data_IF_760119854383
#
_entry.id   IF_760119854383
#
_cell.length_a   1.000
_cell.length_b   1.000
_cell.length_c   1.000
_cell.angle_alpha   90.00
_cell.angle_beta   90.00
_cell.angle_gamma   90.00
#
_symmetry.space_group_name_H-M   'P 1'
#
loop_
_entity.id
_entity.type
_entity.pdbx_description
1 polymer ?
#
# COMPACT_ATOMS: atom_id res chain seq x y z
N UNK A 1 20.94 -58.13 -27.17
CA UNK A 1 20.72 -56.85 -27.74
C UNK A 1 20.43 -56.06 -26.48
N UNK A 2 21.49 -55.81 -25.69
CA UNK A 2 20.68 -54.92 -24.93
C UNK A 2 20.42 -53.43 -24.92
N UNK A 3 19.24 -53.17 -24.41
CA UNK A 3 19.07 -51.57 -24.64
C UNK A 3 19.66 -51.14 -23.43
N UNK A 4 20.05 -49.52 -23.63
CA UNK A 4 21.06 -48.85 -22.61
C UNK A 4 20.09 -47.87 -21.97
N UNK A 5 19.36 -47.70 -21.26
CA UNK A 5 18.46 -46.29 -20.68
C UNK A 5 19.28 -45.57 -20.03
N UNK A 6 19.44 -43.86 -21.01
CA UNK A 6 20.27 -42.98 -20.00
C UNK A 6 19.18 -42.16 -20.21
N UNK A 7 19.58 -41.55 -18.61
CA UNK A 7 18.92 -40.59 -18.07
C UNK A 7 18.45 -40.56 -16.38
N UNK A 8 19.32 -40.66 -15.41
CA UNK A 8 19.37 -40.22 -14.16
C UNK A 8 20.12 -39.43 -13.53
N UNK A 9 20.74 -38.85 -14.52
CA UNK A 9 21.94 -38.03 -14.14
C UNK A 9 21.45 -36.36 -13.57
N UNK A 10 20.45 -35.58 -13.56
CA UNK A 10 20.26 -34.26 -13.61
C UNK A 10 19.08 -33.82 -12.72
N UNK A 11 18.84 -34.83 -11.81
CA UNK A 11 18.47 -33.79 -10.67
C UNK A 11 19.02 -33.68 -9.12
N UNK A 12 20.38 -33.97 -9.36
CA UNK A 12 20.83 -34.22 -8.05
C UNK A 12 21.97 -32.74 -7.95
N UNK A 13 21.99 -31.85 -8.75
CA UNK A 13 23.00 -31.05 -8.64
C UNK A 13 22.52 -29.30 -8.16
N UNK A 14 20.88 -29.51 -8.08
CA UNK A 14 20.56 -28.13 -7.59
C UNK A 14 20.14 -27.94 -6.37
N UNK A 15 20.43 -29.08 -5.18
CA UNK A 15 21.21 -28.96 -4.01
C UNK A 15 22.20 -28.29 -3.63
N UNK A 16 22.97 -28.61 -4.07
CA UNK A 16 24.34 -27.58 -3.87
C UNK A 16 24.14 -26.30 -4.09
N UNK A 17 24.00 -26.00 -4.90
CA UNK A 17 23.90 -24.27 -5.42
C UNK A 17 22.86 -23.94 -4.19
N UNK A 18 21.88 -23.77 -3.74
CA UNK A 18 21.45 -23.61 -2.47
C UNK A 18 22.15 -23.97 -0.52
N UNK A 19 23.30 -24.15 -0.87
CA UNK A 19 23.80 -24.84 0.49
C UNK A 19 24.90 -23.31 0.64
N UNK A 20 25.63 -23.03 -0.44
CA UNK A 20 26.70 -22.08 -0.49
C UNK A 20 26.30 -20.78 -0.09
N UNK A 21 24.97 -20.46 -0.38
CA UNK A 21 24.87 -18.87 -0.04
C UNK A 21 24.42 -18.45 1.30
N UNK A 22 23.97 -18.69 2.02
CA UNK A 22 23.56 -18.95 3.63
C UNK A 22 24.36 -18.73 4.29
N UNK A 23 25.34 -17.48 4.38
CA UNK A 23 26.33 -17.48 5.74
C UNK A 23 25.71 -16.44 6.23
N UNK A 24 24.34 -15.29 6.31
CA UNK A 24 23.93 -14.52 7.14
C UNK A 24 22.74 -15.17 7.59
N UNK A 25 22.34 -15.13 9.27
CA UNK A 25 21.00 -15.76 9.29
C UNK A 25 20.16 -14.74 8.86
N UNK A 26 19.37 -15.74 8.12
CA UNK A 26 18.61 -14.67 6.94
C UNK A 26 17.12 -14.06 7.60
N UNK A 27 16.53 -14.48 8.77
CA UNK A 27 15.97 -14.26 10.01
C UNK A 27 16.00 -12.42 9.93
N UNK A 28 17.15 -12.01 10.46
CA UNK A 28 17.59 -10.72 10.55
C UNK A 28 17.47 -9.94 9.40
N UNK A 29 18.02 -10.68 8.49
CA UNK A 29 17.95 -9.65 7.34
C UNK A 29 16.33 -9.26 6.90
N UNK A 30 15.37 -9.92 6.74
CA UNK A 30 13.77 -9.67 6.83
C UNK A 30 13.23 -9.27 7.57
N UNK A 31 13.57 -8.68 9.04
CA UNK A 31 13.01 -7.86 10.06
C UNK A 31 13.71 -6.47 9.51
N UNK A 32 15.36 -6.59 9.34
CA UNK A 32 15.60 -5.07 8.77
C UNK A 32 15.13 -4.28 7.28
N UNK A 33 14.62 -5.11 6.61
CA UNK A 33 13.83 -5.10 5.32
C UNK A 33 12.21 -4.58 5.80
N UNK A 34 11.58 -5.45 6.78
CA UNK A 34 10.33 -4.75 7.06
C UNK A 34 10.39 -3.40 7.79
N UNK A 35 11.36 -3.11 8.73
CA UNK A 35 11.83 -1.98 9.32
C UNK A 35 11.73 -0.80 8.06
N UNK A 36 12.57 -1.45 6.98
CA UNK A 36 12.45 0.00 5.80
C UNK A 36 10.82 -0.01 5.34
N UNK A 37 9.77 -1.35 5.15
CA UNK A 37 8.74 -0.78 4.99
C UNK A 37 8.04 -0.27 5.95
N UNK A 38 8.14 -0.63 7.33
CA UNK A 38 7.39 0.13 8.58
C UNK A 38 7.83 1.89 7.87
N UNK A 39 8.78 1.96 8.15
CA UNK A 39 8.90 3.41 7.54
C UNK A 39 8.45 4.71 6.44
N UNK A 40 8.61 3.48 5.29
CA UNK A 40 7.58 4.22 4.26
C UNK A 40 6.15 3.71 4.41
N UNK A 41 5.66 2.79 4.97
CA UNK A 41 4.50 2.55 5.23
C UNK A 41 3.94 3.86 6.04
N UNK A 42 4.54 4.14 6.96
CA UNK A 42 4.24 5.36 7.70
C UNK A 42 4.44 6.41 7.31
N UNK A 43 5.26 6.38 6.58
CA UNK A 43 5.68 8.20 5.61
C UNK A 43 4.56 8.37 4.67
N UNK A 44 4.04 6.92 3.89
CA UNK A 44 3.08 7.30 2.95
C UNK A 44 1.43 7.51 3.74
N UNK A 45 1.26 7.55 4.72
CA UNK A 45 0.10 7.40 4.96
C UNK A 45 -0.24 8.98 6.01
N UNK A 46 1.12 9.23 6.96
CA UNK A 46 1.44 10.26 8.18
C UNK A 46 1.11 11.65 7.62
N UNK A 47 0.57 11.87 6.39
CA UNK A 47 0.89 13.04 6.01
C UNK A 47 -1.19 13.69 6.20
N UNK A 48 -1.11 12.73 5.42
CA UNK A 48 -3.19 13.05 6.10
C UNK A 48 -3.59 13.51 6.88
N UNK A 49 -3.18 12.96 8.71
CA UNK A 49 -3.53 13.14 9.75
C UNK A 49 -2.32 14.57 9.66
N UNK A 50 -1.55 15.28 9.07
CA UNK A 50 -0.62 16.47 9.62
C UNK A 50 -1.41 17.47 8.98
N UNK A 51 -1.60 17.46 7.32
CA UNK A 51 -2.21 18.46 6.41
C UNK A 51 -2.82 19.70 7.38
N UNK A 52 -4.09 19.90 8.17
CA UNK A 52 -3.91 20.89 8.70
C UNK A 52 -2.68 21.57 9.51
N UNK A 53 -2.28 21.22 10.12
CA UNK A 53 -0.49 22.01 10.25
C UNK A 53 -0.12 22.41 8.98
N UNK A 54 0.51 21.45 8.78
CA UNK A 54 1.48 21.43 7.19
C UNK A 54 0.83 22.96 6.66
N UNK A 55 -0.45 23.06 6.53
CA UNK A 55 -1.21 24.25 5.85
C UNK A 55 -1.07 25.38 6.55
N UNK A 56 -1.46 25.01 7.54
CA UNK A 56 -0.47 26.51 8.36
C UNK A 56 0.20 27.01 8.65
N UNK A 57 1.05 26.11 8.52
CA UNK A 57 2.61 26.73 8.78
C UNK A 57 3.40 27.21 7.79
N UNK A 58 2.95 26.23 6.75
CA UNK A 58 3.21 26.65 5.10
C UNK A 58 2.87 27.76 4.25
N UNK A 59 1.89 28.54 5.31
CA UNK A 59 1.11 29.17 4.69
C UNK A 59 0.20 28.80 3.16
N UNK A 60 -0.50 27.85 2.73
CA UNK A 60 -1.21 27.22 2.30
C UNK A 60 -2.62 27.28 2.67
N UNK A 61 -3.33 27.16 1.21
CA UNK A 61 -4.55 26.30 1.31
C UNK A 61 -4.60 24.40 1.76
N UNK A 62 -5.93 24.44 2.33
CA UNK A 62 -6.34 23.20 2.54
C UNK A 62 -6.33 22.37 1.91
N UNK A 63 -6.50 22.42 0.47
CA UNK A 63 -6.62 22.14 -0.84
C UNK A 63 -5.38 22.10 -1.66
N UNK A 64 -4.18 23.22 -1.51
CA UNK A 64 -3.58 22.68 -1.79
C UNK A 64 -2.14 22.03 -1.24
N UNK A 65 -2.25 21.97 0.42
CA UNK A 65 -1.47 20.84 1.11
C UNK A 65 -1.96 19.66 0.67
N UNK A 66 -3.29 19.42 0.21
CA UNK A 66 -3.95 17.67 -0.19
C UNK A 66 -2.98 17.45 -1.15
N UNK A 67 -2.31 18.43 -2.39
CA UNK A 67 -1.13 18.21 -3.59
C UNK A 67 -0.32 17.57 -3.06
N UNK A 68 -0.33 17.14 -1.66
CA UNK A 68 1.50 16.83 -0.88
C UNK A 68 1.29 15.60 -1.25
N UNK A 69 -0.30 15.08 -0.68
CA UNK A 69 -0.61 13.28 -0.80
C UNK A 69 -0.57 12.96 -2.19
N UNK A 70 -1.51 13.74 -3.13
CA UNK A 70 -1.89 13.67 -4.67
C UNK A 70 -0.27 13.10 -5.26
N UNK A 71 1.06 14.50 -5.03
CA UNK A 71 1.77 14.48 -5.34
C UNK A 71 2.98 12.93 -5.61
N UNK A 72 3.07 12.86 -4.14
CA UNK A 72 3.75 11.67 -3.46
C UNK A 72 2.96 10.23 -4.04
N UNK A 73 1.60 10.34 -4.02
CA UNK A 73 1.34 9.04 -4.68
C UNK A 73 0.95 8.53 -6.32
N UNK A 74 0.71 9.89 -6.88
CA UNK A 74 1.15 9.81 -7.99
C UNK A 74 2.40 9.19 -8.72
N UNK A 75 3.34 9.98 -8.11
CA UNK A 75 4.66 9.74 -8.44
C UNK A 75 5.12 8.12 -8.17
N UNK A 76 4.72 7.80 -7.03
CA UNK A 76 4.79 5.84 -6.55
C UNK A 76 4.08 5.47 -7.49
N UNK A 77 2.86 5.82 -8.14
CA UNK A 77 2.01 4.92 -9.15
C UNK A 77 2.85 4.47 -10.09
N UNK A 78 3.43 5.72 -10.53
CA UNK A 78 4.11 5.92 -12.17
C UNK A 78 5.40 5.39 -11.93
N UNK A 79 6.21 5.81 -10.64
CA UNK A 79 7.86 5.40 -10.63
C UNK A 79 8.09 3.98 -10.24
N UNK A 80 7.29 3.55 -9.59
CA UNK A 80 7.35 1.67 -9.14
C UNK A 80 7.45 0.64 -10.33
N UNK A 81 6.56 1.15 -11.31
CA UNK A 81 7.08 0.00 -12.80
C UNK A 81 8.23 0.28 -13.41
N UNK A 82 8.10 1.70 -13.62
CA UNK A 82 9.47 2.18 -14.70
C UNK A 82 10.21 2.45 -14.17
N UNK A 83 10.54 2.41 -12.83
CA UNK A 83 12.05 2.52 -11.95
C UNK A 83 12.92 1.20 -12.31
N UNK A 84 11.78 0.34 -11.33
CA UNK A 84 11.86 -0.86 -11.24
C UNK A 84 12.51 -2.03 -12.28
N UNK A 85 11.55 -1.35 -14.07
CA UNK A 85 12.25 -2.05 -14.80
C UNK A 85 13.65 -1.45 -15.39
N UNK A 86 13.55 0.02 -15.51
CA UNK A 86 14.76 0.45 -15.99
C UNK A 86 16.09 -0.07 -14.64
N UNK A 87 15.60 -0.07 -13.74
CA UNK A 87 17.19 -0.40 -12.69
C UNK A 87 17.10 -2.06 -12.79
N UNK A 88 16.65 -2.87 -13.58
CA UNK A 88 16.87 -4.04 -13.75
C UNK A 88 18.40 -4.54 -13.73
N UNK A 89 18.73 -3.94 -14.24
CA UNK A 89 20.62 -4.36 -14.27
C UNK A 89 20.97 -4.32 -13.00
N UNK A 90 20.81 -3.23 -12.03
CA UNK A 90 21.30 -3.05 -10.70
C UNK A 90 21.23 -4.29 -9.68
N UNK A 91 22.11 -4.81 -8.77
CA UNK A 91 21.88 -6.01 -8.42
C UNK A 91 20.61 -5.70 -7.44
N UNK A 92 20.04 -6.35 -6.90
CA UNK A 92 18.55 -6.16 -5.74
C UNK A 92 19.04 -5.65 -4.69
N UNK A 93 20.32 -6.14 -3.95
CA UNK A 93 20.82 -5.95 -2.48
C UNK A 93 21.16 -4.18 -2.87
N UNK A 94 21.88 -3.53 -3.80
CA UNK A 94 22.78 -2.66 -3.78
C UNK A 94 21.36 -1.34 -4.43
N UNK A 95 20.30 -1.88 -5.20
CA UNK A 95 18.78 -1.11 -4.84
C UNK A 95 17.90 -0.99 -4.22
N UNK A 96 18.34 -2.06 -3.46
CA UNK A 96 17.31 -1.89 -1.65
C UNK A 96 18.10 -1.04 -1.11
N UNK A 97 19.29 -0.81 -0.59
CA UNK A 97 19.99 0.14 -0.25
C UNK A 97 20.32 1.33 -0.35
N UNK A 98 20.21 1.26 -1.77
CA UNK A 98 20.50 2.88 -2.09
C UNK A 98 18.85 3.76 -1.96
N UNK A 99 18.31 2.97 -2.76
CA UNK A 99 16.28 3.19 -2.25
C UNK A 99 16.16 3.79 -0.69
N UNK A 100 16.37 2.80 0.27
CA UNK A 100 16.14 3.32 1.24
C UNK A 100 16.76 4.10 2.11
N UNK A 101 18.36 4.88 1.63
CA UNK A 101 19.30 5.65 1.77
C UNK A 101 18.66 6.94 0.96
N UNK A 102 18.42 6.85 0.12
CA UNK A 102 17.66 7.58 -0.71
C UNK A 102 16.34 8.21 -0.10
N UNK A 103 15.63 7.15 0.59
CA UNK A 103 14.25 7.54 1.07
C UNK A 103 14.95 8.25 2.06
N UNK A 104 16.22 7.78 3.35
CA UNK A 104 16.19 8.43 4.36
C UNK A 104 16.36 9.76 3.83
N UNK A 105 17.38 10.37 2.98
CA UNK A 105 17.74 11.92 2.78
C UNK A 105 16.86 12.60 2.66
N UNK A 106 15.44 12.15 1.49
CA UNK A 106 14.63 12.77 1.42
C UNK A 106 14.29 13.08 2.67
N UNK A 107 13.49 12.34 3.40
CA UNK A 107 12.74 12.59 4.45
C UNK A 107 13.86 13.86 5.52
N UNK A 108 15.17 13.82 5.60
CA UNK A 108 16.05 15.12 5.61
C UNK A 108 15.56 16.45 5.11
N UNK A 109 15.55 16.25 3.62
CA UNK A 109 14.91 17.20 3.04
C UNK A 109 13.64 17.81 3.34
N UNK A 110 12.68 16.56 3.43
CA UNK A 110 11.25 17.13 3.83
C UNK A 110 11.40 17.83 5.38
N UNK A 111 11.97 17.20 6.63
CA UNK A 111 12.22 18.47 7.50
C UNK A 111 12.61 19.35 7.52
N UNK A 112 13.61 19.45 6.58
CA UNK A 112 14.35 20.88 6.65
C UNK A 112 13.43 21.80 5.71
N UNK A 113 12.73 21.42 4.98
CA UNK A 113 11.64 22.18 4.07
C UNK A 113 11.31 23.48 4.62
N UNK A 114 11.47 24.67 4.27
CA UNK A 114 11.23 25.84 4.39
C UNK A 114 9.80 26.49 4.09
N UNK A 115 9.88 26.11 3.11
CA UNK A 115 8.47 26.41 1.94
C UNK A 115 7.95 25.24 1.06
N UNK A 116 6.43 25.29 1.07
CA UNK A 116 5.75 24.48 0.10
C UNK A 116 6.30 23.73 -1.14
N UNK A 117 7.08 24.45 -1.98
CA UNK A 117 8.01 23.75 -3.38
C UNK A 117 9.01 23.02 -3.26
N UNK A 118 9.42 23.26 -1.94
CA UNK A 118 10.90 22.82 -1.37
C UNK A 118 9.97 21.01 -0.53
N UNK A 119 8.99 20.79 0.14
CA UNK A 119 8.54 20.01 0.70
C UNK A 119 7.89 18.91 -0.34
N UNK A 120 7.43 20.07 -1.79
CA UNK A 120 6.31 19.16 -2.26
C UNK A 120 7.61 18.25 -3.71
N UNK A 121 9.17 18.88 -3.66
CA UNK A 121 9.82 18.19 -4.38
C UNK A 121 10.49 17.23 -3.13
N UNK A 122 11.04 16.91 -2.12
CA UNK A 122 10.90 16.02 -1.23
C UNK A 122 10.11 15.03 -1.27
N UNK A 123 8.74 15.12 -1.42
CA UNK A 123 7.96 14.38 -2.36
C UNK A 123 7.76 13.37 -2.83
N UNK A 124 8.30 14.46 -3.92
CA UNK A 124 8.68 13.53 -5.24
C UNK A 124 9.61 12.48 -4.93
N UNK A 125 11.28 13.17 -4.30
CA UNK A 125 11.94 12.03 -4.00
C UNK A 125 11.62 10.68 -3.51
N UNK A 126 10.88 11.03 -1.97
CA UNK A 126 10.39 10.41 -1.56
C UNK A 126 9.41 9.17 -1.82
N UNK A 127 8.49 9.42 -3.14
CA UNK A 127 7.96 8.41 -4.16
C UNK A 127 8.18 7.86 -4.81
N UNK A 128 9.54 8.31 -5.46
CA UNK A 128 10.65 7.42 -5.88
C UNK A 128 11.28 6.09 -5.35
N UNK A 129 11.95 6.93 -4.29
CA UNK A 129 12.63 5.94 -2.97
C UNK A 129 11.97 4.91 -2.24
N UNK A 130 10.58 5.26 -2.48
CA UNK A 130 9.77 3.94 -1.64
C UNK A 130 9.07 3.31 -2.68
N UNK A 131 9.25 3.60 -4.24
CA UNK A 131 8.32 3.25 -5.55
C UNK A 131 9.17 1.83 -5.61
N UNK A 132 10.80 2.09 -5.72
CA UNK A 132 11.78 1.26 -5.47
C UNK A 132 12.07 0.13 -4.71
N UNK A 133 12.09 0.73 -3.49
CA UNK A 133 12.06 -0.26 -2.05
C UNK A 133 11.42 -1.29 -2.00
N UNK A 134 9.91 -1.03 -1.79
CA UNK A 134 8.78 -2.12 -1.62
C UNK A 134 8.77 -3.49 -2.54
N UNK A 135 8.74 -3.32 -3.74
CA UNK A 135 8.63 -3.97 -4.91
C UNK A 135 10.17 -5.38 -4.92
N UNK A 136 11.01 -4.53 -4.58
CA UNK A 136 12.90 -5.34 -4.26
C UNK A 136 12.59 -5.79 -3.10
N UNK A 137 12.27 -5.22 -1.83
CA UNK A 137 12.14 -5.81 -0.60
C UNK A 137 11.30 -7.23 -0.74
N UNK A 138 10.25 -6.98 -1.59
CA UNK A 138 9.28 -8.56 -1.42
C UNK A 138 10.20 -9.36 -2.51
N UNK A 139 10.70 -8.91 -3.51
CA UNK A 139 11.61 -9.99 -4.23
C UNK A 139 12.31 -10.80 -3.76
N UNK A 140 12.85 -9.48 -2.83
CA UNK A 140 14.70 -10.05 -2.36
C UNK A 140 14.08 -10.94 -0.76
N UNK A 141 12.52 -10.77 -0.64
CA UNK A 141 12.37 -11.80 1.02
C UNK A 141 11.86 -12.86 0.31
N UNK A 142 11.23 -13.22 -0.70
CA UNK A 142 11.04 -14.48 -1.32
C UNK A 142 12.22 -15.11 -1.69
N UNK A 143 13.47 -14.17 -2.07
CA UNK A 143 14.60 -15.41 -2.65
C UNK A 143 15.38 -15.96 -1.59
N UNK A 144 15.10 -15.21 -0.43
CA UNK A 144 16.85 -15.43 0.34
C UNK A 144 15.87 -16.76 1.07
N UNK A 145 14.97 -16.97 0.90
CA UNK A 145 14.77 -18.48 1.97
C UNK A 145 14.01 -19.30 0.79
N UNK A 146 13.93 -20.69 1.51
CA UNK A 146 13.47 -21.68 0.98
C UNK A 146 11.65 -21.46 0.67
N UNK A 147 11.74 -22.23 -0.57
CA UNK A 147 10.00 -22.16 -1.60
C UNK A 147 9.08 -22.10 -0.38
N UNK A 148 8.99 -23.26 0.68
CA UNK A 148 8.02 -23.36 1.59
C UNK A 148 7.62 -22.27 2.65
N UNK A 149 8.95 -21.53 2.89
CA UNK A 149 8.91 -20.05 3.81
C UNK A 149 8.89 -19.06 3.30
N UNK A 150 8.34 -19.22 1.42
CA UNK A 150 8.18 -17.61 0.77
C UNK A 150 6.89 -16.76 1.28
N UNK A 151 5.86 -17.22 1.96
CA UNK A 151 4.65 -16.96 2.35
C UNK A 151 4.98 -16.05 3.52
N UNK A 152 6.06 -16.86 4.21
CA UNK A 152 6.27 -16.27 6.07
C UNK A 152 7.16 -15.03 5.90
N UNK A 153 8.12 -14.99 4.97
CA UNK A 153 8.61 -13.67 4.56
C UNK A 153 8.07 -13.23 4.11
N UNK A 154 7.46 -13.03 2.82
CA UNK A 154 6.37 -11.96 2.31
C UNK A 154 5.35 -11.34 3.54
N UNK A 155 5.49 -12.17 4.53
CA UNK A 155 4.24 -11.79 5.24
C UNK A 155 5.01 -11.33 6.54
N UNK A 156 6.44 -10.88 6.67
CA UNK A 156 7.25 -10.01 7.49
C UNK A 156 7.44 -8.54 6.95
N UNK A 157 7.47 -9.03 5.37
CA UNK A 157 7.95 -7.39 4.75
C UNK A 157 6.48 -6.93 4.79
N UNK A 158 5.12 -7.57 4.72
CA UNK A 158 3.80 -6.67 4.70
C UNK A 158 3.51 -6.34 6.30
N UNK A 159 4.06 -7.38 6.98
CA UNK A 159 3.61 -6.60 8.30
C UNK A 159 3.81 -5.60 9.09
N UNK A 160 5.21 -4.78 8.13
CA UNK A 160 6.15 -4.03 8.33
C UNK A 160 4.92 -2.66 7.91
N UNK A 161 4.62 -2.83 6.76
CA UNK A 161 3.47 -1.75 6.44
C UNK A 161 2.03 -1.45 7.21
N UNK A 162 1.62 -3.38 7.97
CA UNK A 162 0.51 -3.03 8.44
C UNK A 162 0.80 -2.39 10.31
N UNK A 163 2.37 -2.48 10.67
CA UNK A 163 2.42 -2.04 12.09
C UNK A 163 2.77 -0.57 11.72
N UNK A 164 2.55 0.37 10.48
CA UNK A 164 2.97 1.58 10.00
C UNK A 164 1.60 2.51 10.07
N UNK A 165 0.62 1.36 9.60
CA UNK A 165 -0.35 2.18 9.59
C UNK A 165 -1.38 2.01 10.95
N UNK A 166 -1.09 0.94 11.75
CA UNK A 166 -1.69 0.60 13.13
C UNK A 166 -1.07 2.00 13.91
N UNK A 167 0.28 1.53 14.13
CA UNK A 167 0.69 2.53 15.27
C UNK A 167 1.72 3.24 14.62
N UNK A 168 2.47 3.37 13.58
CA UNK A 168 3.54 4.66 13.05
C UNK A 168 2.33 6.06 12.61
N UNK A 169 1.27 6.08 11.58
CA UNK A 169 0.40 7.14 11.21
C UNK A 169 0.02 7.52 12.79
N UNK A 170 -0.57 7.12 13.69
CA UNK A 170 -0.96 7.89 14.84
C UNK A 170 -0.16 8.36 15.85
N UNK A 171 1.03 7.80 15.99
CA UNK A 171 2.27 7.72 16.56
C UNK A 171 2.57 9.39 15.56
N UNK A 172 2.83 9.39 14.18
CA UNK A 172 3.22 10.58 13.51
C UNK A 172 1.81 11.74 13.59
N UNK A 173 0.91 11.38 13.83
CA UNK A 173 -0.16 12.57 13.97
C UNK A 173 -0.10 13.07 15.62
N UNK A 174 0.72 12.07 16.72
CA UNK A 174 0.84 12.87 17.94
C UNK A 174 1.81 13.54 17.76
N UNK A 175 3.03 13.37 17.25
CA UNK A 175 3.91 13.91 17.30
C UNK A 175 4.02 15.02 16.75
N UNK A 176 3.22 14.93 15.62
CA UNK A 176 2.81 16.08 14.83
C UNK A 176 2.03 17.38 15.61
N UNK A 177 1.20 16.92 16.34
CA UNK A 177 0.31 18.05 16.99
C UNK A 177 1.22 18.34 18.08
N UNK A 178 1.89 17.58 18.77
CA UNK A 178 2.54 18.41 19.95
C UNK A 178 3.92 18.74 19.99
N UNK A 179 4.92 18.29 18.60
CA UNK A 179 6.17 18.57 18.62
C UNK A 179 6.11 19.49 17.09
N UNK A 180 4.94 19.29 15.66
CA UNK A 180 5.40 20.07 14.87
C UNK A 180 5.64 18.91 13.63
N UNK A 181 5.00 18.45 13.00
CA UNK A 181 4.84 17.98 11.56
C UNK A 181 7.02 18.08 10.98
N UNK A 182 7.28 18.28 11.34
CA UNK A 182 8.98 18.50 10.49
C UNK A 182 9.51 17.61 11.57
N UNK A 183 9.44 16.89 13.05
CA UNK A 183 9.94 16.28 13.59
C UNK A 183 9.41 14.38 13.64
N UNK A 184 8.30 14.49 12.32
CA UNK A 184 7.85 13.25 12.11
C UNK A 184 8.56 12.55 11.25
N UNK A 185 9.11 13.58 9.99
CA UNK A 185 9.92 13.47 8.65
C UNK A 185 11.90 12.88 9.26
N UNK A 186 11.95 13.95 10.40
CA UNK A 186 13.42 13.57 11.27
C UNK A 186 13.22 11.85 11.87
N UNK A 187 12.04 11.36 12.69
CA UNK A 187 11.87 10.20 13.33
C UNK A 187 12.07 9.48 12.09
N UNK A 188 10.89 9.64 10.86
CA UNK A 188 10.88 8.73 9.58
C UNK A 188 12.15 8.32 9.07
N UNK A 189 13.19 9.30 8.62
CA UNK A 189 14.28 9.46 8.44
C UNK A 189 15.53 8.48 9.36
N UNK A 190 15.47 8.85 10.70
CA UNK A 190 16.14 7.92 11.17
C UNK A 190 15.89 6.56 11.44
N UNK A 191 14.39 6.64 11.29
CA UNK A 191 14.64 5.05 11.24
C UNK A 191 14.74 4.29 9.80
N UNK A 192 14.46 4.84 8.48
CA UNK A 192 14.83 4.17 7.30
C UNK A 192 16.84 4.99 7.70
N UNK A 193 17.03 5.38 7.66
CA UNK A 193 18.70 5.51 7.99
C UNK A 193 19.32 4.40 9.06
N UNK A 194 18.63 4.03 10.03
CA UNK A 194 18.90 2.94 10.88
C UNK A 194 18.74 1.43 10.11
N UNK A 195 17.65 1.32 9.22
CA UNK A 195 17.29 0.11 8.48
C UNK A 195 18.53 0.01 7.53
N UNK A 196 18.85 0.80 6.68
CA UNK A 196 19.59 1.01 5.50
C UNK A 196 21.43 0.27 5.83
N UNK A 197 21.85 1.60 7.27
CA UNK A 197 22.68 0.65 7.75
C UNK A 197 22.63 -0.59 8.25
N UNK A 198 21.91 -0.98 9.28
CA UNK A 198 21.83 -2.15 9.43
C UNK A 198 21.77 -3.73 7.85
N UNK A 199 20.67 -3.04 6.74
CA UNK A 199 20.93 -3.66 5.69
C UNK A 199 22.41 -4.20 4.79
N UNK A 200 23.09 -2.32 5.00
CA UNK A 200 24.25 -2.92 4.34
C UNK A 200 24.93 -3.93 4.91
N UNK A 201 25.47 -3.94 6.60
CA UNK A 201 25.96 -5.30 6.79
C UNK A 201 25.77 -6.38 6.92
N UNK A 202 24.18 -5.97 6.95
CA UNK A 202 23.44 -7.58 7.70
C UNK A 202 23.03 -8.12 5.79
N UNK A 203 23.11 -7.87 4.95
CA UNK A 203 22.64 -8.56 3.55
C UNK A 203 24.10 -8.62 2.86
N UNK A 204 24.65 -10.13 2.65
CA UNK A 204 25.41 -10.15 1.91
C UNK A 204 25.20 -9.94 0.76
N UNK A 205 26.74 -9.73 -0.69
CA UNK A 205 27.21 -8.66 -1.38
C UNK A 205 26.03 -9.57 -2.74
N UNK A 206 26.10 -10.76 -2.88
CA UNK A 206 25.72 -11.48 -3.76
C UNK A 206 24.07 -11.78 -3.90
N UNK A 207 23.57 -11.83 -2.64
CA UNK A 207 22.15 -11.75 -2.31
C UNK A 207 21.17 -11.31 -3.39
N UNK A 208 20.29 -11.79 -3.97
CA UNK A 208 19.88 -11.36 -5.25
C UNK A 208 20.25 -11.11 -6.72
N UNK A 209 21.13 -11.69 -6.36
CA UNK A 209 21.98 -11.68 -7.71
C UNK A 209 21.23 -12.96 -9.02
N UNK A 210 21.28 -12.06 -10.64
CA UNK A 210 20.52 -13.10 -10.99
C UNK A 210 18.77 -12.91 -10.71
N UNK A 211 18.51 -12.34 -9.90
CA UNK A 211 16.96 -12.42 -9.78
C UNK A 211 16.17 -11.85 -11.63
N UNK A 212 15.32 -12.55 -11.58
CA UNK A 212 14.91 -11.97 -13.01
C UNK A 212 13.53 -10.78 -12.87
N UNK A 213 13.87 -9.33 -13.36
CA UNK A 213 13.56 -8.40 -13.70
C UNK A 213 12.14 -8.55 -14.93
N UNK A 214 10.90 -8.49 -14.52
CA UNK A 214 9.78 -7.96 -15.57
C UNK A 214 10.51 -7.20 -16.11
N UNK A 215 10.13 -6.94 -17.84
CA UNK A 215 10.30 -5.96 -18.26
C UNK A 215 9.08 -4.83 -18.58
N UNK A 216 9.52 -3.78 -18.94
CA UNK A 216 8.35 -3.22 -19.04
C UNK A 216 7.12 -3.87 -20.16
N UNK A 217 7.61 -4.33 -21.45
CA UNK A 217 6.65 -5.09 -22.66
C UNK A 217 5.83 -6.15 -21.43
N UNK A 218 6.14 -7.09 -20.76
CA UNK A 218 5.90 -8.15 -19.53
C UNK A 218 4.71 -7.70 -19.15
N UNK A 219 4.74 -6.19 -18.18
CA UNK A 219 4.25 -5.64 -17.69
C UNK A 219 2.67 -5.18 -18.38
N UNK A 220 3.16 -4.34 -19.66
CA UNK A 220 2.09 -3.80 -20.48
C UNK A 220 1.07 -5.14 -20.83
N UNK A 221 1.66 -6.11 -21.70
CA UNK A 221 1.25 -7.29 -21.36
C UNK A 221 0.20 -7.83 -20.82
N UNK A 222 0.31 -8.10 -19.33
CA UNK A 222 -0.40 -8.27 -18.50
C UNK A 222 -1.84 -7.40 -17.97
N UNK A 223 -1.43 -5.95 -17.96
CA UNK A 223 -2.14 -4.89 -18.25
C UNK A 223 -3.51 -5.21 -19.32
N UNK A 224 -2.51 -5.39 -20.81
CA UNK A 224 -3.31 -6.03 -21.89
C UNK A 224 -4.83 -6.94 -22.03
N UNK A 225 -4.52 -7.60 -20.83
CA UNK A 225 -5.40 -8.90 -20.50
C UNK A 225 -7.20 -8.26 -19.83
N UNK A 226 -8.09 -8.26 -20.37
CA UNK A 226 -9.28 -7.90 -19.98
C UNK A 226 -9.42 -7.87 -18.68
N UNK A 227 -9.31 -9.09 -18.39
CA UNK A 227 -10.31 -9.66 -16.99
C UNK A 227 -8.62 -8.97 -15.60
N UNK A 228 -7.55 -8.58 -16.05
CA UNK A 228 -6.86 -8.59 -15.44
C UNK A 228 -6.93 -6.97 -15.08
N UNK A 229 -7.04 -6.12 -16.10
CA UNK A 229 -7.28 -4.19 -16.12
C UNK A 229 -8.53 -4.25 -15.59
N UNK A 230 -9.48 -5.08 -15.72
CA UNK A 230 -10.87 -4.80 -15.09
C UNK A 230 -10.80 -5.06 -13.45
N UNK A 231 -9.87 -5.87 -12.84
CA UNK A 231 -9.84 -6.32 -11.67
C UNK A 231 -8.93 -5.06 -11.07
N UNK A 232 -7.77 -4.64 -11.71
CA UNK A 232 -6.93 -3.68 -11.30
C UNK A 232 -7.87 -2.43 -11.21
N UNK A 233 -8.51 -1.81 -12.49
CA UNK A 233 -9.93 -0.85 -12.37
C UNK A 233 -10.65 -0.60 -10.74
N UNK A 234 -11.25 -2.41 -10.38
CA UNK A 234 -12.05 -1.68 -9.23
C UNK A 234 -10.51 -1.89 -7.59
N UNK A 235 -9.29 -2.26 -8.03
CA UNK A 235 -8.57 -1.42 -7.18
C UNK A 235 -8.47 -0.08 -7.22
N UNK A 236 -8.55 0.92 -7.92
CA UNK A 236 -8.27 2.10 -8.34
C UNK A 236 -9.46 2.64 -8.15
N UNK A 237 -10.42 2.24 -8.08
CA UNK A 237 -11.73 2.69 -7.70
C UNK A 237 -11.83 2.86 -6.75
N UNK A 238 -11.65 1.34 -5.05
CA UNK A 238 -11.72 1.15 -4.50
C UNK A 238 -10.73 2.27 -3.58
N UNK A 239 -9.61 1.91 -3.91
CA UNK A 239 -8.38 3.04 -3.05
C UNK A 239 -8.83 4.29 -3.81
N UNK A 240 -9.81 4.98 -4.77
CA UNK A 240 -9.78 6.12 -5.07
C UNK A 240 -11.06 6.67 -3.94
N UNK A 241 -11.77 6.05 -3.45
CA UNK A 241 -13.43 6.16 -2.48
C UNK A 241 -12.76 6.18 -1.15
N UNK A 242 -11.86 5.38 -1.16
CA UNK A 242 -10.62 5.39 0.66
C UNK A 242 -9.83 6.59 1.18
N UNK A 243 -9.28 6.87 -0.02
CA UNK A 243 -8.14 8.05 0.14
C UNK A 243 -9.49 9.44 -0.12
N UNK A 244 -10.40 9.31 -0.24
CA UNK A 244 -11.18 10.70 -0.49
C UNK A 244 -11.62 10.87 0.88
N UNK A 245 -11.84 9.74 1.25
CA UNK A 245 -12.21 10.16 3.16
C UNK A 245 -10.94 10.45 4.28
N UNK A 246 -9.94 9.15 3.60
CA UNK A 246 -8.70 9.40 4.39
C UNK A 246 -7.46 10.65 4.52
N UNK A 247 -7.90 11.13 3.27
CA UNK A 247 -6.62 12.30 3.21
C UNK A 247 -7.32 13.59 4.00
N UNK A 248 -8.36 13.95 4.39
CA UNK A 248 -9.02 14.60 5.00
C UNK A 248 -9.65 14.40 6.12
N UNK A 249 -9.87 13.37 6.55
CA UNK A 249 -10.09 12.38 7.61
C UNK A 249 -10.17 13.81 9.36
N UNK A 250 -9.17 13.79 9.05
CA UNK A 250 -8.83 14.91 10.30
C UNK A 250 -9.97 16.14 10.54
N UNK A 251 -9.86 16.67 9.32
CA UNK A 251 -10.67 17.78 8.99
C UNK A 251 -11.88 17.63 8.92
N UNK A 252 -12.51 16.57 8.63
CA UNK A 252 -14.06 16.18 9.30
C UNK A 252 -13.91 15.30 10.00
N UNK A 253 -13.32 15.22 11.25
CA UNK A 253 -13.24 14.76 12.31
C UNK A 253 -13.52 15.87 13.65
N UNK A 254 -12.66 17.16 13.03
CA UNK A 254 -12.78 18.63 13.86
C UNK A 254 -13.59 19.88 13.66
N UNK A 255 -14.34 19.39 12.35
CA UNK A 255 -15.21 19.99 11.54
C UNK A 255 -16.96 19.18 12.13
N UNK A 256 -17.14 17.91 11.82
CA UNK A 256 -18.56 17.62 11.75
C UNK A 256 -18.37 16.77 13.11
N UNK A 257 -17.55 16.48 14.02
CA UNK A 257 -17.48 16.17 15.29
C UNK A 257 -17.09 16.81 16.76
N UNK A 258 -16.19 18.08 16.53
CA UNK A 258 -15.49 18.67 17.47
C UNK A 258 -14.32 17.90 18.16
N UNK A 259 -13.69 16.41 17.64
CA UNK A 259 -12.81 15.59 17.74
C UNK A 259 -11.41 16.05 16.89
N UNK A 260 -10.72 16.93 17.52
CA UNK A 260 -9.16 17.19 17.10
C UNK A 260 -8.21 16.83 18.15
N UNK A 261 -7.26 16.80 17.38
CA UNK A 261 -5.67 16.85 18.51
C UNK A 261 -5.48 15.47 18.49
N UNK A 262 -5.08 14.75 19.99
CA UNK A 262 -5.04 13.82 20.46
C UNK A 262 -6.28 13.02 20.54
N UNK A 263 -7.31 13.15 20.38
CA UNK A 263 -8.79 12.43 19.50
C UNK A 263 -8.91 11.76 18.32
N UNK A 264 -8.40 12.75 17.51
CA UNK A 264 -8.55 12.20 16.17
C UNK A 264 -7.67 11.07 16.29
N UNK A 265 -6.13 11.40 16.60
CA UNK A 265 -5.14 10.64 17.01
C UNK A 265 -5.25 9.41 17.22
N UNK A 266 -6.50 9.30 18.51
CA UNK A 266 -6.73 8.06 19.05
C UNK A 266 -7.72 7.18 17.74
N UNK A 267 -8.69 7.92 17.09
CA UNK A 267 -9.45 7.37 16.00
C UNK A 267 -9.20 7.10 14.95
N UNK A 268 -7.70 7.55 14.44
CA UNK A 268 -6.53 7.03 13.26
C UNK A 268 -6.05 5.47 14.13
N UNK A 269 -5.56 6.00 15.34
CA UNK A 269 -5.31 4.28 15.86
C UNK A 269 -6.42 3.38 15.86
N UNK A 270 -7.79 3.17 16.33
CA UNK A 270 -8.72 2.54 16.11
C UNK A 270 -9.17 2.21 14.68
N UNK A 271 -8.77 2.81 13.49
CA UNK A 271 -8.93 2.64 12.47
C UNK A 271 -7.27 1.93 11.98
N UNK A 272 -6.47 2.33 12.26
CA UNK A 272 -5.38 1.22 12.20
C UNK A 272 -5.37 -0.26 12.62
N UNK A 273 -6.16 -0.34 13.73
CA UNK A 273 -5.88 -1.62 14.71
C UNK A 273 -7.19 -2.50 13.50
N UNK A 274 -8.27 -1.64 13.16
CA UNK A 274 -9.49 -2.51 12.87
C UNK A 274 -9.11 -3.19 11.34
N UNK A 275 -7.92 -2.44 10.78
CA UNK A 275 -7.63 -2.34 9.60
C UNK A 275 -6.16 -3.61 9.29
N UNK A 276 -5.54 -3.43 10.53
CA UNK A 276 -5.01 -5.09 10.82
C UNK A 276 -5.73 -6.38 11.18
N UNK A 277 -7.06 -6.54 11.89
CA UNK A 277 -7.40 -6.98 12.48
C UNK A 277 -8.68 -7.55 10.47
N UNK A 278 -8.84 -6.91 9.69
CA UNK A 278 -9.63 -6.54 8.48
C UNK A 278 -8.40 -7.36 7.56
N UNK A 279 -7.32 -7.13 7.53
CA UNK A 279 -6.18 -7.89 6.36
C UNK A 279 -6.60 -10.00 6.85
N UNK A 280 -6.38 -9.57 8.28
CA UNK A 280 -6.18 -11.43 8.86
C UNK A 280 -7.62 -11.62 8.90
N UNK A 281 -8.98 -11.24 8.69
CA UNK A 281 -10.16 -11.31 8.88
C UNK A 281 -10.51 -11.94 7.19
N UNK A 282 -10.28 -11.19 6.39
CA UNK A 282 -10.60 -10.67 4.94
C UNK A 282 -9.59 -12.37 4.42
N UNK A 283 -8.51 -12.48 4.68
CA UNK A 283 -7.56 -13.41 4.16
C UNK A 283 -8.19 -15.18 4.70
N UNK A 284 -8.73 -14.87 6.05
CA UNK A 284 -9.32 -16.36 6.49
C UNK A 284 -10.74 -16.63 5.62
N UNK A 285 -11.35 -15.57 5.34
CA UNK A 285 -12.84 -15.69 4.75
C UNK A 285 -12.42 -15.76 3.43
N UNK A 286 -11.41 -15.34 2.45
CA UNK A 286 -10.91 -15.66 1.51
C UNK A 286 -10.81 -17.24 0.95
N UNK A 287 -10.34 -17.95 2.02
CA UNK A 287 -10.15 -19.35 1.76
C UNK A 287 -11.24 -20.18 2.08
N UNK A 288 -11.67 -19.35 2.68
CA UNK A 288 -13.40 -20.35 3.27
C UNK A 288 -14.73 -20.09 2.33
N UNK A 289 -14.85 -18.98 1.83
CA UNK A 289 -15.96 -18.32 0.83
C UNK A 289 -15.33 -18.03 -0.35
N UNK A 290 -13.96 -18.25 -0.61
CA UNK A 290 -13.89 -17.28 -2.10
C UNK A 290 -13.71 -15.97 -2.45
N UNK A 291 -12.66 -15.64 -3.02
CA UNK A 291 -12.41 -14.42 -3.24
C UNK A 291 -13.66 -13.11 -3.77
N UNK A 292 -14.28 -13.57 -4.47
CA UNK A 292 -15.38 -13.17 -5.36
C UNK A 292 -16.37 -12.53 -3.86
N UNK A 293 -17.06 -13.47 -2.69
CA UNK A 293 -17.95 -13.18 -1.81
C UNK A 293 -17.23 -11.89 -0.98
N UNK A 294 -15.61 -11.91 -0.68
CA UNK A 294 -15.04 -11.57 0.37
C UNK A 294 -14.67 -10.09 -0.17
N UNK A 295 -14.61 -9.74 -1.62
CA UNK A 295 -14.71 -8.42 -2.38
C UNK A 295 -16.22 -7.84 -2.42
N UNK A 296 -17.63 -8.51 -3.44
CA UNK A 296 -18.75 -7.76 -2.88
C UNK A 296 -18.55 -7.29 -1.90
N UNK A 297 -19.23 -8.46 -0.49
CA UNK A 297 -19.23 -7.96 0.72
C UNK A 297 -18.56 -7.05 1.50
N UNK A 298 -17.23 -6.87 1.31
CA UNK A 298 -16.17 -5.74 1.75
C UNK A 298 -16.68 -4.21 1.28
N UNK A 299 -16.61 -4.31 -0.23
CA UNK A 299 -17.05 -3.20 -1.07
C UNK A 299 -18.48 -2.57 -0.64
N UNK A 300 -19.35 -3.62 -0.33
CA UNK A 300 -20.87 -3.29 -0.11
C UNK A 300 -20.80 -2.78 1.15
N UNK A 301 -20.24 -3.34 2.37
CA UNK A 301 -20.07 -2.75 3.77
C UNK A 301 -19.22 -1.90 3.98
N UNK A 302 -18.21 -1.41 3.31
CA UNK A 302 -17.75 -0.23 3.08
C UNK A 302 -18.26 0.99 2.21
N UNK A 303 -19.22 1.16 1.57
CA UNK A 303 -20.01 1.76 0.90
C UNK A 303 -20.58 2.75 2.14
N UNK A 304 -21.70 1.51 2.58
CA UNK A 304 -22.41 1.30 3.65
C UNK A 304 -22.06 2.14 5.09
N UNK A 305 -20.62 2.05 5.02
CA UNK A 305 -20.15 3.07 6.29
C UNK A 305 -19.92 4.65 6.00
N UNK A 306 -19.38 4.50 5.03
CA UNK A 306 -18.88 6.02 3.94
C UNK A 306 -20.69 6.83 3.95
N UNK A 307 -21.57 6.50 3.59
CA UNK A 307 -23.19 6.85 3.51
C UNK A 307 -23.33 6.95 5.05
N UNK A 308 -23.27 6.07 5.53
CA UNK A 308 -23.74 6.22 7.24
C UNK A 308 -22.55 7.63 8.08
N UNK A 309 -21.43 7.66 7.57
CA UNK A 309 -20.64 8.86 7.89
C UNK A 309 -20.96 10.50 7.29
N UNK A 310 -21.30 10.09 6.23
CA UNK A 310 -21.54 11.16 5.93
C UNK A 310 -23.32 11.83 6.34
N UNK A 311 -24.27 10.99 6.12
CA UNK A 311 -25.30 10.79 6.89
C UNK A 311 -25.20 11.75 8.56
N UNK A 312 -24.44 10.59 9.27
CA UNK A 312 -24.29 11.00 10.41
C UNK A 312 -23.92 12.58 10.48
N UNK A 313 -22.97 12.80 10.06
CA UNK A 313 -22.21 14.43 10.01
C UNK A 313 -23.56 15.66 9.48
N UNK A 314 -24.40 15.48 8.16
CA UNK A 314 -25.50 16.11 7.89
C UNK A 314 -26.86 15.63 8.76
N UNK A 315 -26.99 14.80 9.47
CA UNK A 315 -28.39 14.84 10.24
C UNK A 315 -28.38 14.80 11.93
N UNK A 316 -27.16 14.48 12.12
CA UNK A 316 -26.72 14.75 13.68
C UNK A 316 -26.09 16.03 14.21
N UNK A 317 -26.11 16.50 15.45
CA UNK A 317 -25.17 17.69 16.12
C UNK A 317 -24.02 16.77 16.44
N UNK A 318 -22.90 17.71 15.98
CA UNK A 318 -21.32 17.03 16.54
C UNK A 318 -21.16 16.32 17.38
N UNK A 319 -22.16 16.46 19.10
CA UNK A 319 -21.51 15.49 19.65
C UNK A 319 -22.70 13.64 19.68
N UNK A 320 -23.87 13.85 18.72
CA UNK A 320 -24.29 13.32 18.35
C UNK A 320 -23.94 11.92 17.40
N UNK A 321 -23.14 12.82 16.59
CA UNK A 321 -22.58 12.18 15.68
C UNK A 321 -21.25 11.40 15.58
N UNK A 322 -20.77 11.78 16.85
CA UNK A 322 -19.06 10.89 17.71
C UNK A 322 -19.24 9.47 17.46
N UNK A 323 -20.38 8.83 18.06
CA UNK A 323 -20.60 7.44 17.89
C UNK A 323 -20.07 6.62 16.86
N UNK A 324 -22.07 7.47 15.46
CA UNK A 324 -22.08 6.51 14.39
C UNK A 324 -20.62 6.68 13.34
N UNK A 325 -20.24 8.08 13.56
CA UNK A 325 -19.01 8.17 13.16
C UNK A 325 -17.70 7.66 13.08
N UNK A 326 -17.85 7.46 14.11
CA UNK A 326 -16.54 6.40 15.02
C UNK A 326 -16.77 5.16 14.63
N UNK A 327 -17.96 4.14 14.77
CA UNK A 327 -18.24 2.87 14.51
C UNK A 327 -17.89 2.63 12.77
N UNK A 328 -18.57 3.66 11.64
CA UNK A 328 -18.38 3.79 10.31
C UNK A 328 -16.63 3.72 9.90
N UNK A 329 -15.73 4.46 10.95
CA UNK A 329 -14.22 4.32 10.66
C UNK A 329 -13.87 2.91 11.09
N UNK A 330 -14.29 2.33 12.21
CA UNK A 330 -14.02 0.94 12.34
C UNK A 330 -14.40 0.45 11.31
N UNK A 331 -15.25 0.12 11.15
CA UNK A 331 -16.38 -0.41 9.84
C UNK A 331 -15.32 -0.55 9.03
N UNK A 332 -15.24 0.93 8.35
CA UNK A 332 -14.22 0.86 7.43
C UNK A 332 -12.97 0.47 7.31
N UNK A 333 -12.43 0.38 8.07
CA UNK A 333 -10.74 -0.23 8.25
C UNK A 333 -11.07 -1.33 8.78
N UNK A 334 -12.16 -2.57 9.24
CA UNK A 334 -12.42 -3.93 8.77
C UNK A 334 -12.72 -3.84 7.44
N UNK A 335 -13.66 -3.33 6.69
CA UNK A 335 -14.42 -3.68 5.10
C UNK A 335 -12.78 -3.55 3.92
N UNK A 336 -12.53 -2.27 4.21
CA UNK A 336 -11.48 -1.89 3.02
C UNK A 336 -10.25 -2.94 3.41
N UNK A 337 -9.98 -3.21 4.81
CA UNK A 337 -8.52 -3.93 4.82
C UNK A 337 -8.67 -5.66 4.26
N UNK A 338 -9.69 -6.11 4.66
CA UNK A 338 -10.50 -7.10 4.38
C UNK A 338 -10.71 -7.28 2.90
N UNK A 339 -10.92 -6.78 1.79
CA UNK A 339 -10.77 -6.53 0.52
C UNK A 339 -9.33 -7.29 0.23
N UNK A 340 -8.58 -6.04 0.08
CA UNK A 340 -6.98 -6.41 0.03
C UNK A 340 -6.41 -7.54 -0.67
N UNK A 341 -6.44 -9.10 0.66
CA UNK A 341 -5.93 -10.26 0.37
C UNK A 341 -6.43 -11.06 -0.82
N UNK A 342 -7.69 -10.77 -0.77
CA UNK A 342 -8.82 -11.01 -1.48
C UNK A 342 -9.06 -10.76 -3.04
N UNK A 343 -8.66 -9.73 -3.10
CA UNK A 343 -8.19 -8.93 -4.62
C UNK A 343 -6.99 -9.39 -4.74
N UNK A 344 -5.87 -9.80 -3.94
CA UNK A 344 -4.73 -10.21 -4.44
C UNK A 344 -5.10 -11.70 -4.72
N UNK A 345 -5.25 -12.47 -4.70
CA UNK A 345 -5.39 -13.79 -4.54
C UNK A 345 -6.49 -13.72 -5.91
N UNK A 346 -7.35 -12.94 -6.13
CA UNK A 346 -8.06 -12.87 -7.47
C UNK A 346 -7.31 -12.52 -8.76
N UNK A 347 -6.28 -11.77 -8.55
CA UNK A 347 -5.23 -11.24 -9.43
C UNK A 347 -4.27 -11.91 -9.29
N UNK A 348 -3.72 -12.87 -8.84
CA UNK A 348 -3.08 -14.38 -9.01
C UNK A 348 -3.69 -15.32 -9.75
N UNK A 349 -4.31 -15.31 -9.26
CA UNK A 349 -5.79 -16.54 -10.29
C UNK A 349 -5.66 -16.41 -11.69
N UNK A 350 -6.02 -14.61 -12.03
CA UNK A 350 -6.06 -14.91 -13.12
C UNK A 350 -5.07 -14.44 -14.35
N UNK A 351 -4.03 -13.79 -13.70
CA UNK A 351 -2.90 -13.49 -14.19
C UNK A 351 -1.76 -14.84 -14.48
N UNK A 352 -1.97 -16.20 -13.65
CA UNK A 352 -1.15 -17.46 -13.40
C UNK A 352 -0.24 -17.35 -12.14
N UNK A 353 0.41 -18.16 -11.92
CA UNK A 353 1.77 -17.87 -10.64
C UNK A 353 2.92 -17.21 -11.58
N UNK A 354 3.07 -17.59 -12.75
CA UNK A 354 4.71 -17.15 -13.27
C UNK A 354 4.39 -15.34 -13.26
N UNK A 355 3.43 -14.83 -13.61
CA UNK A 355 2.85 -13.44 -13.67
C UNK A 355 2.40 -12.66 -12.23
N UNK A 356 2.74 -13.85 -11.03
CA UNK A 356 1.69 -12.96 -10.12
C UNK A 356 2.81 -12.13 -9.06
N UNK A 357 4.09 -11.88 -9.50
CA UNK A 357 4.62 -10.53 -8.90
C UNK A 357 4.47 -9.55 -9.60
N UNK A 358 4.19 -9.55 -11.55
CA UNK A 358 3.79 -8.04 -11.99
C UNK A 358 2.71 -7.90 -11.83
N UNK A 359 1.65 -8.89 -11.34
CA UNK A 359 0.07 -8.16 -11.40
C UNK A 359 0.04 -7.73 -9.82
N UNK A 360 0.77 -8.34 -8.95
CA UNK A 360 0.85 -7.38 -7.95
C UNK A 360 1.44 -6.59 -7.77
N UNK A 361 2.58 -5.74 -8.72
CA UNK A 361 3.18 -4.81 -8.62
C UNK A 361 2.49 -3.72 -9.75
N UNK A 362 1.81 -4.44 -10.41
CA UNK A 362 0.60 -3.71 -10.89
C UNK A 362 -0.70 -3.43 -10.28
N UNK A 363 -0.70 -4.15 -9.30
CA UNK A 363 -2.44 -3.72 -8.52
C UNK A 363 -1.79 -2.52 -7.30
N UNK A 364 -0.55 -2.50 -6.84
CA UNK A 364 -0.32 -1.62 -6.11
C UNK A 364 0.02 -0.26 -6.57
N UNK A 365 0.43 0.09 -8.11
CA UNK A 365 0.02 1.07 -8.77
C UNK A 365 -1.05 1.88 -9.37
N UNK A 366 -1.87 0.78 -9.88
CA UNK A 366 -3.34 1.15 -9.36
C UNK A 366 -3.79 1.69 -8.39
N UNK A 367 -3.82 1.23 -6.87
CA UNK A 367 -3.68 1.37 -5.71
C UNK A 367 -3.33 2.67 -5.86
N UNK A 368 -2.42 3.39 -5.53
CA UNK A 368 -1.47 3.97 -5.57
C UNK A 368 -1.75 5.35 -6.16
N UNK A 369 -2.57 4.89 -7.65
CA UNK A 369 -2.95 6.08 -8.98
C UNK A 369 -4.20 6.31 -8.17
N UNK A 370 -5.10 5.34 -7.47
CA UNK A 370 -5.85 5.23 -6.76
C UNK A 370 -6.49 6.41 -5.66
N UNK A 371 -5.37 6.29 -5.09
CA UNK A 371 -5.00 7.17 -3.77
C UNK A 371 -4.90 8.62 -4.46
N UNK A 372 -3.83 9.07 -5.44
CA UNK A 372 -4.01 9.96 -6.14
C UNK A 372 -5.39 10.80 -6.34
N UNK A 373 -6.40 10.00 -7.27
CA UNK A 373 -7.57 10.41 -7.02
C UNK A 373 -8.46 10.89 -6.48
N UNK A 374 -8.09 9.94 -5.40
CA UNK A 374 -8.78 10.71 -4.12
C UNK A 374 -8.26 11.10 -2.65
N UNK A 375 -7.33 11.92 -3.47
CA UNK A 375 -6.89 13.23 -2.66
C UNK A 375 -7.67 14.27 -3.40
N UNK A 376 -7.27 14.06 -4.98
CA UNK A 376 -7.94 15.16 -5.65
C UNK A 376 -9.56 15.58 -5.44
N UNK A 377 -10.32 14.06 -5.44
CA UNK A 377 -11.56 14.03 -5.37
C UNK A 377 -12.31 14.55 -3.67
N UNK A 378 -11.36 14.43 -2.61
CA UNK A 378 -11.47 14.84 -1.75
C UNK A 378 -11.26 16.38 -1.22
N UNK A 379 -10.25 16.60 -1.73
CA UNK A 379 -9.85 17.98 -2.38
C UNK A 379 -11.02 19.03 -2.98
N UNK A 380 -11.35 18.22 -4.20
CA UNK A 380 -12.65 18.72 -5.13
C UNK A 380 -13.98 18.99 -4.07
N UNK A 381 -14.74 17.96 -3.45
CA UNK A 381 -15.24 17.60 -2.37
C UNK A 381 -15.55 18.57 -0.98
N UNK A 382 -14.04 19.12 -0.76
CA UNK A 382 -13.87 20.20 0.32
C UNK A 382 -14.62 21.52 0.07
N UNK A 383 -13.69 21.94 -1.43
CA UNK A 383 -13.45 23.14 -1.73
C UNK A 383 -15.23 23.58 -2.58
N UNK A 384 -15.43 22.58 -3.11
CA UNK A 384 -16.87 23.13 -3.83
C UNK A 384 -18.56 22.27 -3.10
N UNK A 385 -18.02 21.80 -1.82
CA UNK A 385 -19.26 21.35 -0.69
C UNK A 385 -18.73 21.33 0.74
N UNK A 386 -18.43 20.58 0.77
CA UNK A 386 -18.05 20.65 2.91
C UNK A 386 -17.55 19.74 3.10
N UNK A 387 -16.50 19.32 4.64
CA UNK A 387 -16.37 18.10 4.40
C UNK A 387 -17.02 16.69 5.06
N UNK A 388 -18.44 16.93 5.22
CA UNK A 388 -19.55 16.40 5.35
C UNK A 388 -19.61 15.78 4.24
N UNK A 389 -19.84 16.06 3.08
CA UNK A 389 -19.76 15.41 1.80
C UNK A 389 -18.52 14.30 1.30
N UNK A 390 -17.65 14.27 2.46
CA UNK A 390 -16.60 13.51 1.87
C UNK A 390 -17.15 11.89 1.79
N UNK A 391 -17.62 11.09 2.74
CA UNK A 391 -18.30 9.94 2.85
C UNK A 391 -19.17 9.56 1.70
N UNK A 392 -19.83 10.57 1.14
CA UNK A 392 -21.02 10.23 -0.01
C UNK A 392 -20.03 10.07 -1.17
N UNK A 393 -19.29 11.45 -1.71
CA UNK A 393 -18.17 11.30 -2.41
C UNK A 393 -17.21 9.87 -2.56
N UNK A 394 -16.38 9.81 -1.42
CA UNK A 394 -16.04 8.40 -1.16
C UNK A 394 -17.00 7.21 -1.67
N UNK A 395 -18.03 7.18 -1.35
CA UNK A 395 -19.04 5.77 -1.39
C UNK A 395 -19.72 5.98 -2.89
N UNK A 396 -19.59 6.94 -3.69
CA UNK A 396 -19.92 7.22 -5.52
C UNK A 396 -19.11 6.32 -5.83
N UNK A 397 -16.99 6.54 -5.71
CA UNK A 397 -16.08 5.79 -6.25
C UNK A 397 -16.31 3.81 -5.87
N UNK A 398 -16.44 3.91 -4.08
CA UNK A 398 -16.72 2.55 -4.12
C UNK A 398 -18.09 1.45 -4.66
N UNK A 399 -19.22 2.30 -4.99
CA UNK A 399 -19.92 2.14 -5.36
C UNK A 399 -19.91 1.39 -7.52
N UNK A 400 -19.00 2.50 -7.57
CA UNK A 400 -18.27 1.70 -9.01
C UNK A 400 -17.91 0.65 -8.90
N UNK A 401 -16.75 0.70 -7.94
CA UNK A 401 -16.00 -0.49 -7.73
C UNK A 401 -16.79 -1.73 -7.24
N UNK A 402 -17.93 -1.54 -6.99
CA UNK A 402 -18.92 -2.79 -6.26
C UNK A 402 -19.35 -3.10 -7.69
N UNK A 403 -19.97 -2.45 -8.69
CA UNK A 403 -20.72 -2.17 -9.45
C UNK A 403 -19.66 -3.31 -11.04
N UNK A 404 -18.69 -2.65 -10.97
CA UNK A 404 -17.72 -3.54 -11.63
C UNK A 404 -16.79 -4.85 -11.15
N UNK A 405 -17.08 -5.27 -10.20
CA UNK A 405 -16.72 -6.18 -9.28
C UNK A 405 -17.68 -7.33 -9.73
N UNK A 406 -18.49 -6.71 -9.51
CA UNK A 406 -19.88 -7.89 -9.95
C UNK A 406 -20.05 -8.28 -11.45
N UNK A 407 -19.79 -7.04 -12.24
CA UNK A 407 -20.09 -7.49 -13.40
C UNK A 407 -19.29 -8.23 -14.28
N UNK A 408 -18.19 -8.31 -13.52
CA UNK A 408 -16.11 -9.09 -14.16
C UNK A 408 -16.83 -10.64 -13.81
N UNK A 409 -17.89 -10.96 -12.09
CA UNK A 409 -18.11 -11.53 -11.68
C UNK A 409 -18.79 -12.85 -12.30
N UNK A 410 -19.87 -11.64 -12.86
CA UNK A 410 -20.94 -12.68 -13.94
C UNK A 410 -20.58 -12.93 -14.91
N UNK A 411 -19.49 -12.58 -15.56
CA UNK A 411 -19.20 -13.30 -17.01
C UNK A 411 -18.40 -14.83 -16.72
N UNK A 412 -18.74 -15.61 -17.37
CA UNK A 412 -18.06 -16.58 -17.30
C UNK A 412 -16.71 -17.15 -17.94
N UNK A 413 -16.45 -16.22 -18.82
CA UNK A 413 -15.23 -15.85 -19.02
C UNK A 413 -14.04 -15.71 -18.42
N UNK A 414 -14.42 -15.00 -17.17
CA UNK A 414 -13.47 -14.33 -16.23
C UNK A 414 -13.18 -15.06 -14.65
N UNK A 415 -13.24 -16.57 -15.18
CA UNK A 415 -13.43 -17.30 -14.14
C UNK A 415 -11.53 -17.72 -13.76
N UNK A 416 -11.09 -17.87 -12.78
CA UNK A 416 -9.67 -18.37 -12.72
C UNK A 416 -9.75 -19.59 -13.10
N UNK A 417 -8.61 -19.81 -14.44
CA UNK A 417 -8.43 -21.17 -14.71
C UNK A 417 -9.49 -21.38 -15.78
N UNK A 418 -10.01 -20.82 -16.64
CA UNK A 418 -11.19 -20.74 -17.56
C UNK A 418 -9.85 -21.27 -19.13
N UNK A 419 -8.38 -20.18 -18.90
CA UNK A 419 -7.61 -20.58 -20.26
C UNK A 419 -6.89 -22.30 -19.81
N UNK A 420 -6.78 -22.71 -18.86
CA UNK A 420 -6.07 -24.10 -18.93
C UNK A 420 -7.48 -25.07 -19.74
N UNK A 421 -8.80 -25.37 -20.04
CA UNK A 421 -9.03 -26.08 -20.28
C UNK A 421 -9.50 -26.02 -22.18
N UNK A 422 -8.60 -24.51 -22.53
CA UNK A 422 -8.52 -24.74 -23.83
C UNK A 422 -6.94 -24.56 -24.12
N UNK A 423 -6.57 -25.37 -23.51
CA UNK A 423 -5.01 -25.63 -24.95
C UNK A 423 -4.76 -26.94 -23.95
#
# INVERSE_FOLDING_TARGET
MIIEEPHVALIQDDRSYYSATVAAKPANALYWMALGTFAIGTEGFMIAPLLPKMAEDLSVSLVTAGQLVTVFTLSYAFSSPILTALTGEIGRRNLLILSLAGFAIANVAAALATGYWMLMTARILLALAAGLYVPNANALAGAVVAPEKRGWALSIITGGTSIAVALGVPASALIGHGYGWRLTFVLVGTVSGLATIALLFGLARDVGAGLPVASLRERIAVVGRTPVLLTLLVTLLWATGAYTVYTYLVVFLASETGLGGVQASLVLFMWGVSAAIGVTVGGRLNDKVGSRTVIISALAVLAAAFVTLSLSAYLLRPAAARVPVFVSIVVWGLAAWSYFPAQQARLIGLAGVSLASVALSLNASFMFGGFALGAVLGSVTIAQASPAALGFAGAVSIVGALGLAFAITRNKEFRPGADAACA
#
